data_IF_805385883181
#
_entry.id   IF_805385883181
#
_cell.length_a   1.000
_cell.length_b   1.000
_cell.length_c   1.000
_cell.angle_alpha   90.00
_cell.angle_beta   90.00
_cell.angle_gamma   90.00
#
_symmetry.space_group_name_H-M   'P 1'
#
loop_
_entity.id
_entity.type
_entity.pdbx_description
1 polymer ?
#
# COMPACT_ATOMS: atom_id res chain seq x y z
N UNK A 1 13.65 9.40 -17.48
CA UNK A 1 15.11 9.16 -16.27
C UNK A 1 14.30 8.40 -15.10
N UNK A 2 14.48 7.50 -14.71
CA UNK A 2 14.21 7.28 -13.64
C UNK A 2 14.33 8.14 -12.12
N UNK A 3 14.27 7.82 -11.12
CA UNK A 3 14.45 8.88 -9.90
C UNK A 3 14.33 8.25 -8.23
N UNK A 4 14.87 8.44 -7.25
CA UNK A 4 14.65 8.13 -6.03
C UNK A 4 14.83 9.21 -5.42
N UNK A 5 13.53 9.28 -4.01
CA UNK A 5 13.16 9.87 -2.77
C UNK A 5 12.86 9.06 -1.72
N UNK A 6 13.08 9.80 -0.57
CA UNK A 6 12.44 9.54 1.18
C UNK A 6 11.08 9.92 1.09
N UNK A 7 10.22 9.58 1.84
CA UNK A 7 9.01 9.26 2.90
C UNK A 7 9.65 9.18 3.93
N UNK A 8 9.45 10.15 5.00
CA UNK A 8 9.50 9.83 6.23
C UNK A 8 8.06 10.21 6.52
N UNK A 9 8.28 9.84 8.35
CA UNK A 9 6.92 10.38 8.38
C UNK A 9 6.85 11.69 9.27
N UNK A 10 5.64 12.53 9.09
CA UNK A 10 5.13 13.66 9.17
C UNK A 10 5.06 13.85 10.67
N UNK A 11 5.49 15.09 11.14
CA UNK A 11 5.21 15.35 12.68
C UNK A 11 3.89 16.07 12.60
N UNK A 12 2.71 15.26 13.12
CA UNK A 12 1.44 15.65 13.05
C UNK A 12 1.09 16.66 14.46
N UNK A 13 1.02 17.65 14.50
CA UNK A 13 0.04 18.42 15.65
C UNK A 13 -0.55 17.86 16.81
N UNK A 14 -0.84 18.35 17.97
CA UNK A 14 -1.61 17.83 18.70
C UNK A 14 -3.48 17.30 18.43
N UNK A 15 -3.38 18.77 17.41
CA UNK A 15 -5.16 18.59 16.78
C UNK A 15 -5.05 17.73 15.87
N UNK A 16 -4.00 17.50 14.93
CA UNK A 16 -4.56 16.48 14.18
C UNK A 16 -4.20 15.69 14.29
N UNK A 17 -3.31 15.11 15.38
CA UNK A 17 -3.60 13.55 16.11
C UNK A 17 -5.06 13.01 16.44
N UNK A 18 -5.92 13.69 16.41
CA UNK A 18 -7.08 13.65 16.68
C UNK A 18 -8.02 12.50 15.67
N UNK A 19 -7.53 13.19 14.89
CA UNK A 19 -8.14 12.57 13.35
C UNK A 19 -7.27 11.68 12.37
N UNK A 20 -5.81 11.65 12.23
CA UNK A 20 -4.96 11.19 11.22
C UNK A 20 -4.20 10.17 12.35
N UNK A 21 -4.36 8.98 11.91
CA UNK A 21 -3.32 8.29 12.45
C UNK A 21 -2.16 8.12 11.98
N UNK A 22 -1.86 8.02 10.49
CA UNK A 22 -0.29 8.44 10.48
C UNK A 22 -0.72 9.25 9.19
N UNK A 23 0.79 10.06 8.63
CA UNK A 23 1.10 10.71 7.34
C UNK A 23 2.58 10.13 6.90
N UNK A 24 2.97 10.50 6.07
CA UNK A 24 4.12 10.50 4.95
C UNK A 24 4.59 11.45 4.06
N UNK A 25 5.68 11.95 4.06
CA UNK A 25 6.01 13.26 3.08
C UNK A 25 6.87 13.18 2.30
N UNK A 26 7.45 13.27 1.52
CA UNK A 26 8.42 13.47 0.99
C UNK A 26 8.76 14.42 -0.35
N UNK A 27 9.81 14.96 -1.30
CA UNK A 27 10.28 15.05 -2.13
C UNK A 27 9.97 13.97 -3.48
N UNK A 28 9.08 13.91 -4.19
CA UNK A 28 8.97 13.24 -5.48
C UNK A 28 9.85 14.15 -7.07
N UNK A 29 11.01 13.98 -6.63
CA UNK A 29 11.96 14.45 -7.74
C UNK A 29 11.13 16.00 -8.54
N UNK A 30 10.83 15.98 -9.56
CA UNK A 30 10.23 16.75 -10.38
C UNK A 30 8.56 17.33 -9.91
N UNK A 31 8.13 15.85 -9.68
CA UNK A 31 6.81 16.36 -9.00
C UNK A 31 6.67 17.03 -7.80
N UNK A 32 7.76 16.95 -6.83
CA UNK A 32 7.90 17.97 -5.52
C UNK A 32 7.23 17.59 -4.49
N UNK A 33 6.75 18.52 -3.60
CA UNK A 33 5.99 17.64 -2.27
C UNK A 33 4.77 16.70 -2.42
N UNK A 34 5.24 15.76 -1.47
CA UNK A 34 3.33 14.74 -1.85
C UNK A 34 3.49 14.15 -0.36
N UNK A 35 2.40 14.22 0.42
CA UNK A 35 2.29 13.89 1.40
C UNK A 35 1.04 12.95 0.88
N UNK A 36 0.97 11.84 1.66
CA UNK A 36 -0.33 10.63 2.42
C UNK A 36 -0.66 10.77 3.71
N UNK A 37 -1.72 10.75 3.46
CA UNK A 37 -2.66 11.15 5.08
C UNK A 37 -3.65 10.27 5.01
N UNK A 38 -3.41 9.52 6.76
CA UNK A 38 -4.54 8.17 6.78
C UNK A 38 -5.32 8.73 7.83
N UNK A 39 -6.35 8.64 7.86
CA UNK A 39 -7.35 9.01 9.08
C UNK A 39 -7.98 8.01 9.39
N UNK A 40 -8.47 8.10 11.04
CA UNK A 40 -8.99 7.10 11.88
C UNK A 40 -9.73 6.87 11.33
N UNK A 41 -11.10 7.90 11.26
CA UNK A 41 -12.38 7.41 10.89
C UNK A 41 -13.00 8.54 10.04
N UNK A 42 -13.76 8.04 9.31
CA UNK A 42 -13.66 6.47 8.46
C UNK A 42 -11.92 6.84 7.64
N UNK A 43 -11.92 5.29 7.66
CA UNK A 43 -10.53 4.96 7.53
C UNK A 43 -10.29 4.46 6.33
N UNK A 44 -9.38 5.79 5.64
CA UNK A 44 -9.08 6.30 4.47
C UNK A 44 -7.57 6.82 4.29
N UNK A 45 -7.04 6.60 3.49
CA UNK A 45 -5.63 6.82 2.95
C UNK A 45 -5.93 8.39 1.54
N UNK A 46 -5.54 9.36 2.03
CA UNK A 46 -5.06 10.32 0.78
C UNK A 46 -3.99 10.72 0.27
N UNK A 47 -3.86 11.16 -0.98
CA UNK A 47 -2.47 11.49 -1.11
C UNK A 47 -2.94 12.87 -1.62
N UNK A 48 -1.96 13.92 -1.50
CA UNK A 48 -2.00 15.28 -1.87
C UNK A 48 -0.87 15.46 -2.36
N UNK A 49 -0.58 16.46 -3.39
CA UNK A 49 0.39 16.66 -4.73
C UNK A 49 -0.29 17.85 -5.23
N UNK A 50 0.81 18.82 -5.69
CA UNK A 50 0.23 19.82 -6.81
C UNK A 50 0.27 19.30 -8.22
N UNK A 51 0.95 18.25 -8.44
CA UNK A 51 1.70 18.29 -9.43
C UNK A 51 1.19 15.96 -10.11
N UNK A 52 0.97 15.49 -8.74
CA UNK A 52 0.69 14.01 -9.60
C UNK A 52 -1.29 13.77 -9.28
N UNK A 53 -1.86 13.39 -10.29
CA UNK A 53 -3.16 13.24 -10.01
C UNK A 53 -3.44 12.89 -8.47
N UNK A 54 -4.59 13.49 -8.02
CA UNK A 54 -5.31 13.00 -6.81
C UNK A 54 -5.46 11.54 -6.66
N UNK A 55 -5.04 10.64 -5.11
CA UNK A 55 -5.40 9.66 -4.95
C UNK A 55 -5.77 9.16 -3.34
N UNK A 56 -6.78 8.47 -3.90
CA UNK A 56 -7.27 7.86 -2.31
C UNK A 56 -7.27 6.32 -2.47
N UNK A 57 -7.91 6.23 -1.07
CA UNK A 57 -8.23 4.51 -1.06
C UNK A 57 -8.77 4.38 0.54
N UNK A 58 -10.13 3.69 0.11
CA UNK A 58 -11.24 4.03 1.45
C UNK A 58 -11.67 2.53 1.43
N UNK A 59 -11.52 2.70 3.33
CA UNK A 59 -12.53 0.73 3.07
C UNK A 59 -14.16 1.36 3.45
N UNK A 60 -15.10 0.94 2.95
CA UNK A 60 -16.42 1.94 3.32
C UNK A 60 -16.68 1.27 4.93
N UNK A 61 -16.83 0.01 5.80
CA UNK A 61 -17.00 0.01 7.14
C UNK A 61 -15.26 -0.09 7.63
N UNK A 62 -14.82 1.00 7.49
CA UNK A 62 -13.23 0.84 8.37
C UNK A 62 -13.65 1.66 9.43
N UNK A 63 -14.08 0.87 10.15
CA UNK A 63 -13.98 1.67 11.85
C UNK A 63 -12.71 1.12 12.26
N UNK A 64 -11.91 0.90 12.13
CA UNK A 64 -10.73 0.76 13.40
C UNK A 64 -9.39 1.50 13.31
N UNK A 65 -8.83 1.74 13.74
CA UNK A 65 -7.84 2.77 13.48
C UNK A 65 -6.17 2.19 12.95
N UNK A 66 -5.70 2.34 11.93
CA UNK A 66 -4.75 1.69 10.89
C UNK A 66 -4.41 2.10 9.59
N UNK A 67 -3.75 1.72 8.77
CA UNK A 67 -3.69 1.24 7.42
C UNK A 67 -4.90 0.78 6.69
N UNK A 68 -5.18 1.30 5.77
CA UNK A 68 -6.74 1.13 5.32
C UNK A 68 -6.72 -0.36 4.70
N UNK A 69 -7.65 -1.54 5.40
CA UNK A 69 -7.67 -2.40 5.04
C UNK A 69 -8.29 -2.84 3.27
N UNK A 70 -7.89 -3.59 2.59
CA UNK A 70 -8.02 -4.02 1.36
C UNK A 70 -8.59 -5.27 0.69
N UNK A 71 -9.80 -5.23 0.00
CA UNK A 71 -10.62 -5.87 0.13
C UNK A 71 -11.38 -6.05 -1.19
N UNK A 72 -12.39 -6.74 -1.52
CA UNK A 72 -13.49 -6.71 -2.56
C UNK A 72 -13.92 -4.97 -2.09
N UNK A 73 -14.40 -4.85 -1.38
CA UNK A 73 -15.42 -3.88 -1.05
C UNK A 73 -14.45 -2.45 -1.14
N UNK A 74 -13.44 -2.40 -0.93
CA UNK A 74 -12.17 -1.03 -0.88
C UNK A 74 -12.20 -0.60 -2.15
N UNK A 75 -12.20 0.92 -1.87
CA UNK A 75 -12.38 1.57 -3.24
C UNK A 75 -11.22 2.64 -3.19
N UNK A 76 -10.34 2.52 -3.91
CA UNK A 76 -9.37 2.76 -4.28
C UNK A 76 -9.60 3.56 -5.53
N UNK A 77 -8.99 4.62 -5.71
CA UNK A 77 -9.77 5.83 -6.87
C UNK A 77 -8.16 6.91 -6.84
N UNK A 78 -7.63 6.59 -8.47
CA UNK A 78 -6.52 7.76 -9.22
C UNK A 78 -7.13 8.72 -10.27
N UNK A 79 -6.93 10.21 -10.33
CA UNK A 79 -7.08 10.87 -10.97
C UNK A 79 -8.89 10.36 -10.51
N UNK A 80 -9.66 10.65 -11.84
CA UNK A 80 -10.96 10.47 -12.12
C UNK A 80 -11.34 8.57 -12.36
N UNK A 81 -10.43 7.63 -11.90
CA UNK A 81 -10.88 6.07 -12.37
C UNK A 81 -10.98 5.68 -11.05
N UNK A 82 -11.60 5.13 -10.81
CA UNK A 82 -12.09 4.30 -9.18
C UNK A 82 -11.27 2.53 -10.33
N UNK A 83 -10.00 2.03 -9.64
CA UNK A 83 -9.68 0.74 -9.69
C UNK A 83 -10.78 -0.19 -8.93
N UNK A 84 -10.48 -1.41 -9.83
CA UNK A 84 -11.10 -2.43 -9.59
C UNK A 84 -10.20 -3.37 -9.06
N UNK A 85 -10.25 -3.72 -7.77
CA UNK A 85 -9.02 -4.56 -6.57
C UNK A 85 -9.64 -6.41 -7.04
N UNK A 86 -8.59 -6.89 -7.16
CA UNK A 86 -8.31 -8.05 -6.89
C UNK A 86 -7.26 -8.77 -6.06
N UNK A 87 -7.57 -10.05 -5.71
CA UNK A 87 -6.36 -10.99 -4.39
C UNK A 87 -6.80 -12.22 -4.55
N UNK A 88 -5.72 -12.81 -4.85
CA UNK A 88 -5.79 -14.21 -4.98
C UNK A 88 -5.45 -14.33 -3.33
N UNK A 89 -6.42 -14.32 -2.63
CA UNK A 89 -6.04 -15.29 -1.12
C UNK A 89 -5.86 -16.57 -0.63
N UNK A 90 -5.80 -17.59 -1.99
CA UNK A 90 -5.31 -18.96 -2.14
C UNK A 90 -3.76 -18.92 -2.27
N UNK A 91 -3.45 -18.02 -2.87
CA UNK A 91 -2.07 -18.15 -3.13
C UNK A 91 -1.25 -18.56 -1.65
N UNK A 92 -0.59 -19.96 -1.95
CA UNK A 92 0.41 -20.47 -1.14
C UNK A 92 1.53 -19.75 -1.31
N UNK A 93 2.28 -19.56 -2.78
CA UNK A 93 3.53 -18.69 -3.09
C UNK A 93 3.14 -17.81 -2.82
N UNK A 94 4.75 -16.46 -2.19
CA UNK A 94 4.71 -15.44 -2.36
C UNK A 94 4.70 -14.56 -3.92
N UNK A 95 4.89 -15.49 -4.47
CA UNK A 95 4.47 -14.44 -6.32
C UNK A 95 3.15 -14.44 -6.56
N UNK A 96 2.39 -15.56 -6.30
CA UNK A 96 1.19 -15.46 -6.44
C UNK A 96 -0.16 -14.80 -5.74
N UNK A 97 0.71 -13.80 -4.47
CA UNK A 97 0.25 -13.41 -3.35
C UNK A 97 0.55 -11.67 -4.13
N UNK A 98 0.06 -11.66 -5.05
CA UNK A 98 -0.25 -10.11 -5.51
C UNK A 98 -1.62 -9.22 -5.26
N UNK A 99 -1.75 -8.26 -5.35
CA UNK A 99 -2.82 -6.93 -5.52
C UNK A 99 -2.79 -7.27 -6.98
N UNK A 100 -3.88 -7.53 -7.75
CA UNK A 100 -4.01 -7.27 -9.03
C UNK A 100 -5.14 -5.90 -8.71
N UNK A 101 -4.73 -5.26 -9.82
CA UNK A 101 -5.32 -3.94 -10.08
C UNK A 101 -5.51 -3.47 -11.40
N UNK A 102 -7.17 -3.45 -11.36
CA UNK A 102 -7.51 -2.61 -12.72
C UNK A 102 -7.63 -1.63 -12.34
N UNK A 103 -6.88 -0.52 -13.80
CA UNK A 103 -6.95 0.93 -13.63
C UNK A 103 -7.50 1.38 -14.93
N UNK A 104 -8.58 2.10 -15.54
CA UNK A 104 -9.08 1.89 -17.01
C UNK A 104 -8.54 0.73 -17.58
N UNK A 105 -7.98 1.02 -18.73
CA UNK A 105 -7.48 -0.35 -19.43
C UNK A 105 -5.90 -0.86 -18.85
N UNK A 106 -5.36 -0.19 -17.84
CA UNK A 106 -4.37 -1.06 -17.59
C UNK A 106 -4.46 -1.61 -16.22
N UNK A 107 -3.32 -2.61 -16.21
CA UNK A 107 -3.15 -3.91 -15.74
C UNK A 107 -2.05 -3.58 -14.86
N UNK A 108 -2.03 -3.59 -13.58
CA UNK A 108 -1.35 -3.82 -12.59
C UNK A 108 -0.95 -4.82 -11.11
N UNK A 109 0.12 -5.37 -11.16
CA UNK A 109 -0.03 -6.47 -10.06
C UNK A 109 1.28 -5.91 -8.60
N UNK A 110 1.03 -5.32 -7.68
CA UNK A 110 1.36 -4.87 -6.44
C UNK A 110 1.70 -5.89 -5.99
N UNK A 111 2.82 -6.55 -5.31
CA UNK A 111 3.64 -7.32 -4.55
C UNK A 111 4.88 -6.97 -3.66
N UNK A 112 4.86 -7.93 -2.87
CA UNK A 112 6.19 -7.74 -2.02
C UNK A 112 7.23 -8.69 -2.68
N UNK A 113 8.67 -8.13 -3.02
CA UNK A 113 9.35 -9.09 -3.83
C UNK A 113 10.27 -9.61 -2.96
N UNK A 114 10.65 -8.83 -1.46
CA UNK A 114 11.60 -9.47 -0.51
C UNK A 114 11.25 -8.55 0.70
N UNK A 115 11.70 -9.50 2.27
CA UNK A 115 10.92 -8.41 3.20
C UNK A 115 11.61 -7.27 3.48
N UNK A 116 10.52 -6.14 3.42
CA UNK A 116 10.66 -5.13 3.61
C UNK A 116 10.46 -4.51 2.26
N UNK A 117 10.13 -4.86 0.78
CA UNK A 117 10.34 -4.22 -0.33
C UNK A 117 8.87 -4.84 -1.30
N UNK A 118 8.76 -3.89 -1.98
CA UNK A 118 7.53 -3.89 -2.43
C UNK A 118 7.81 -3.71 -3.99
N UNK A 119 7.10 -3.93 -4.77
CA UNK A 119 7.07 -3.38 -6.01
C UNK A 119 5.66 -3.32 -7.13
N UNK A 120 5.20 -1.83 -7.78
CA UNK A 120 4.52 -2.45 -8.59
C UNK A 120 4.57 -2.04 -10.14
N UNK A 121 4.23 -3.34 -10.58
CA UNK A 121 4.17 -3.83 -11.85
C UNK A 121 3.19 -3.73 -12.64
N UNK A 122 3.24 -2.88 -13.95
CA UNK A 122 2.54 -2.89 -15.27
C UNK A 122 2.59 -4.04 -16.30
N UNK A 123 1.62 -4.39 -16.43
CA UNK A 123 1.57 -5.90 -17.16
C UNK A 123 2.33 -5.52 -18.49
N UNK A 124 2.22 -4.32 -19.10
CA UNK A 124 2.90 -3.99 -20.10
C UNK A 124 4.17 -3.61 -20.37
N UNK A 125 4.28 -2.74 -19.88
CA UNK A 125 5.79 -1.63 -19.07
C UNK A 125 7.27 -2.71 -17.98
N UNK A 126 6.12 -3.69 -17.65
CA UNK A 126 6.85 -3.98 -16.16
C UNK A 126 7.34 -2.99 -14.75
N UNK A 127 8.02 -3.55 -14.19
CA UNK A 127 8.13 -2.77 -13.02
C UNK A 127 7.96 -1.06 -13.09
N UNK A 128 7.21 -0.21 -12.58
CA UNK A 128 7.31 1.32 -12.76
C UNK A 128 7.63 1.84 -11.52
N UNK A 129 7.42 1.14 -10.44
CA UNK A 129 7.70 1.34 -9.12
C UNK A 129 7.91 0.49 -7.93
N UNK A 130 9.13 1.23 -7.17
CA UNK A 130 9.24 -0.03 -6.03
C UNK A 130 9.62 0.94 -4.66
N UNK A 131 9.21 0.07 -3.49
CA UNK A 131 9.59 0.72 -2.29
C UNK A 131 10.34 -0.38 -1.72
N UNK A 132 11.51 0.23 -0.95
CA UNK A 132 12.44 -0.37 0.64
C UNK A 132 11.68 0.28 1.66
N UNK A 133 11.64 -0.27 2.88
CA UNK A 133 11.82 -0.05 3.90
C UNK A 133 13.68 -0.10 4.72
N UNK A 134 14.23 0.87 4.76
CA UNK A 134 15.59 0.38 5.24
C UNK A 134 15.80 1.06 6.69
N UNK A 135 16.89 0.34 7.56
CA UNK A 135 16.81 0.47 8.99
C UNK A 135 17.09 1.90 9.55
N UNK A 136 17.07 3.33 8.49
CA UNK A 136 17.01 5.01 8.76
C UNK A 136 16.87 5.38 8.43
N UNK A 137 15.69 5.03 7.47
CA UNK A 137 14.45 5.86 6.97
C UNK A 137 13.82 5.14 6.83
N UNK A 138 11.98 5.93 6.75
CA UNK A 138 11.13 5.54 6.61
C UNK A 138 10.21 4.71 5.50
N UNK A 139 10.67 4.99 4.29
CA UNK A 139 10.48 4.41 2.71
C UNK A 139 11.32 5.49 2.15
N UNK A 140 12.18 4.18 1.00
CA UNK A 140 13.00 5.03 0.08
C UNK A 140 11.83 4.20 -1.27
N UNK A 141 11.86 5.19 -2.31
CA UNK A 141 10.73 5.32 -3.26
C UNK A 141 11.85 5.04 -4.53
N UNK A 142 11.59 3.97 -5.05
CA UNK A 142 12.52 4.05 -6.70
C UNK A 142 11.52 4.02 -7.64
N UNK A 143 11.35 5.55 -8.10
CA UNK A 143 10.33 5.63 -9.56
C UNK A 143 11.42 5.54 -11.03
N UNK A 144 10.57 4.23 -11.66
CA UNK A 144 11.21 3.56 -12.51
C UNK A 144 11.27 4.36 -14.10
N UNK A 145 12.15 4.61 -14.80
CA UNK A 145 12.27 4.94 -16.56
C UNK A 145 10.78 5.07 -16.88
N UNK A 146 9.89 4.16 -17.40
CA UNK A 146 8.73 4.17 -17.96
C UNK A 146 7.50 4.33 -16.71
N UNK A 147 7.66 4.68 -15.87
CA UNK A 147 6.36 5.49 -14.98
C UNK A 147 6.15 7.18 -15.41
N UNK A 148 4.80 6.70 -15.30
CA UNK A 148 4.21 8.37 -15.19
C UNK A 148 3.41 8.86 -13.98
N UNK A 149 3.10 9.60 -13.95
CA UNK A 149 2.42 10.36 -13.12
C UNK A 149 1.22 9.29 -12.54
N UNK A 150 0.44 8.75 -13.04
CA UNK A 150 -0.51 7.76 -12.70
C UNK A 150 0.04 6.61 -11.89
N UNK A 151 1.23 6.37 -12.37
CA UNK A 151 1.85 5.22 -12.22
C UNK A 151 2.68 5.61 -10.30
N UNK A 152 3.09 6.29 -10.44
CA UNK A 152 3.59 7.28 -9.01
C UNK A 152 2.49 7.78 -7.87
N UNK A 153 1.34 8.16 -8.39
CA UNK A 153 0.25 8.40 -7.30
C UNK A 153 -0.32 6.55 -7.07
N UNK A 154 -0.39 5.84 -7.85
CA UNK A 154 -1.00 4.76 -7.57
C UNK A 154 -0.17 4.27 -6.68
N UNK A 155 1.77 3.72 -6.71
CA UNK A 155 2.10 3.09 -5.93
C UNK A 155 2.44 4.02 -4.71
N UNK A 156 2.29 5.68 -4.86
CA UNK A 156 2.20 5.92 -2.79
C UNK A 156 1.01 6.10 -2.53
N UNK A 157 -0.04 5.74 -3.18
CA UNK A 157 -1.26 5.78 -2.20
C UNK A 157 -1.15 4.26 -0.93
N UNK A 158 -1.15 3.46 -2.43
CA UNK A 158 -0.35 1.93 -1.66
C UNK A 158 0.16 1.90 -0.54
N UNK A 159 0.69 2.64 -0.24
CA UNK A 159 1.64 2.67 1.71
C UNK A 159 0.61 3.30 2.55
N UNK A 160 -0.96 3.91 2.05
CA UNK A 160 -1.36 4.27 3.19
C UNK A 160 -2.79 2.58 3.25
N UNK A 161 -2.42 1.59 2.77
CA UNK A 161 -3.06 0.25 2.68
C UNK A 161 -2.72 -0.54 3.60
N UNK A 162 -3.31 -1.32 3.97
CA UNK A 162 -2.49 -2.63 5.14
C UNK A 162 -2.29 -3.87 3.71
N UNK A 163 -1.31 -4.14 3.52
CA UNK A 163 -0.75 -5.18 2.77
C UNK A 163 -0.59 -6.10 3.82
N UNK A 164 -0.54 -7.02 5.10
CA UNK A 164 0.13 -7.88 5.39
C UNK A 164 -0.19 -9.07 4.83
N UNK A 165 -1.59 -9.33 3.90
CA UNK A 165 -2.06 -10.17 2.95
C UNK A 165 -1.22 -10.01 1.85
N UNK A 166 -0.15 -9.80 1.96
CA UNK A 166 0.56 -9.57 0.65
C UNK A 166 2.46 -10.42 1.28
N UNK A 167 2.51 -10.02 2.19
CA UNK A 167 3.32 -11.08 3.06
C UNK A 167 3.12 -12.06 4.35
N UNK A 168 3.87 -12.90 4.07
CA UNK A 168 3.94 -14.31 5.14
C UNK A 168 3.09 -14.58 5.99
N UNK A 169 2.85 -13.28 6.88
CA UNK A 169 2.71 -13.40 8.68
C UNK A 169 1.65 -13.96 8.99
N UNK A 170 0.56 -14.43 8.19
CA UNK A 170 -0.56 -15.05 9.07
C UNK A 170 -0.63 -16.71 8.56
N UNK A 171 0.25 -17.03 8.09
CA UNK A 171 0.45 -18.76 7.92
C UNK A 171 0.82 -19.39 9.05
N UNK A 172 1.79 -18.70 9.16
CA UNK A 172 2.85 -19.68 10.30
C UNK A 172 1.98 -19.71 11.74
N UNK A 173 1.29 -18.32 12.11
CA UNK A 173 0.44 -18.22 12.76
C UNK A 173 -0.71 -18.98 13.40
N UNK A 174 -1.28 -19.33 12.03
CA UNK A 174 -2.59 -19.94 12.19
C UNK A 174 -2.07 -21.75 12.26
N UNK A 175 -1.21 -21.77 12.26
CA UNK A 175 -0.57 -23.04 12.10
C UNK A 175 -0.10 -23.56 13.76
N UNK A 176 0.63 -22.49 14.13
CA UNK A 176 0.75 -22.56 15.64
C UNK A 176 -0.12 -22.73 16.77
N UNK A 177 -1.02 -22.23 16.19
CA UNK A 177 -2.37 -22.18 17.29
C UNK A 177 -3.06 -23.83 17.36
N UNK A 178 -3.27 -24.17 16.10
CA UNK A 178 -3.52 -25.36 15.96
C UNK A 178 -2.81 -27.06 16.29
N UNK A 179 -1.56 -26.65 16.81
CA UNK A 179 -0.66 -27.83 17.35
C UNK A 179 -0.60 -27.28 18.69
N UNK A 180 -1.16 -26.11 19.48
CA UNK A 180 -1.29 -25.86 20.56
C UNK A 180 -2.80 -26.05 21.18
N UNK A 181 -3.86 -26.67 21.01
CA UNK A 181 -5.12 -26.73 20.81
C UNK A 181 -5.95 -28.41 20.66
N UNK A 182 -5.19 -29.07 20.25
CA UNK A 182 -5.21 -30.50 19.85
C UNK A 182 -4.31 -31.43 20.93
N UNK A 183 -4.06 -30.93 21.86
CA UNK A 183 -3.13 -31.52 23.26
C UNK A 183 -3.60 -31.49 25.02
N UNK A 184 -4.94 -30.76 24.64
CA UNK A 184 -5.47 -31.68 26.10
C UNK A 184 -7.26 -31.97 25.96
N UNK A 185 -7.08 -33.03 26.55
CA UNK A 185 -8.07 -33.45 26.41
C UNK A 185 -8.67 -35.22 25.70
N UNK A 186 -8.29 -35.97 26.46
CA UNK A 186 -9.01 -37.20 26.78
C UNK A 186 -8.59 -38.31 27.89
N UNK A 187 -9.21 -38.44 28.59
CA UNK A 187 -9.66 -38.76 29.92
C UNK A 187 -8.47 -39.89 30.30
#
# INVERSE_FOLDING_TARGET
MGFEFDLDRKRLRRRERRDIYDAFTGVAGPYGEVTITITMVPQRAELSSTSLPSAWILHPEGTREGLVRVDDTTRLVVGEQEAKLTQNRRALSKEDRALHIQLGDRHYDYRATKPGAEELRDAARGPVFRIHRPPKVMMRVAVLPEADPTDIALGLILQGADMDNLTLTRMVLSNIWYVFDNGRGEV
#
